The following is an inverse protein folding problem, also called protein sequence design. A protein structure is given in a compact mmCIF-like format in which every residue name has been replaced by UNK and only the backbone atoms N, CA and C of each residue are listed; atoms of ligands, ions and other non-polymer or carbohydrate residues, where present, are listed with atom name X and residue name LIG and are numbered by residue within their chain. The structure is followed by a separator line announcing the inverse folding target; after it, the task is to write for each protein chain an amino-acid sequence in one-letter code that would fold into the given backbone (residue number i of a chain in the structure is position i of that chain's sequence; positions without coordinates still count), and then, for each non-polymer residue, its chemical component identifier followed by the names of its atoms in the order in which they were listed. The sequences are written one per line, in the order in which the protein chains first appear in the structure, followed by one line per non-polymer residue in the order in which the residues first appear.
data_IF_994670027970
#
_entry.id   IF_994670027970
#
_cell.length_a   1.000
_cell.length_b   1.000
_cell.length_c   1.000
_cell.angle_alpha   90.00
_cell.angle_beta   90.00
_cell.angle_gamma   90.00
#
_symmetry.space_group_name_H-M   'P 1'
#
loop_
_entity.id
_entity.type
_entity.pdbx_description
1 polymer ?
#
# COMPACT_ATOMS: atom_id res chain seq x y z
N UNK A 1 28.86 -17.74 19.27
CA UNK A 1 28.69 -17.07 17.90
C UNK A 1 26.70 -16.95 17.49
N UNK A 2 26.76 -16.02 17.60
CA UNK A 2 25.41 -15.07 17.49
C UNK A 2 24.41 -15.37 16.52
N UNK A 3 23.92 -16.52 16.32
CA UNK A 3 23.36 -17.09 14.71
C UNK A 3 21.92 -15.87 15.11
N UNK A 4 21.43 -15.83 16.17
CA UNK A 4 20.38 -15.06 16.40
C UNK A 4 19.46 -13.62 15.62
N UNK A 5 20.38 -13.01 15.45
CA UNK A 5 19.94 -11.85 14.42
C UNK A 5 19.34 -11.95 13.48
N UNK A 6 20.08 -12.76 12.52
CA UNK A 6 18.83 -13.11 10.98
C UNK A 6 17.50 -13.87 11.51
N UNK A 7 17.64 -14.99 12.41
CA UNK A 7 16.65 -15.32 12.59
C UNK A 7 15.61 -14.40 12.82
N UNK A 8 15.67 -13.54 13.90
CA UNK A 8 14.60 -12.61 14.55
C UNK A 8 14.24 -11.37 14.13
N UNK A 9 15.48 -10.95 12.62
CA UNK A 9 15.00 -9.65 12.22
C UNK A 9 13.66 -9.77 11.32
N UNK A 10 13.23 -10.48 10.72
CA UNK A 10 12.07 -10.48 9.90
C UNK A 10 10.68 -10.26 10.59
N UNK A 11 10.52 -11.04 11.51
CA UNK A 11 9.31 -11.53 12.61
C UNK A 11 9.43 -9.91 13.26
N UNK A 12 10.55 -9.48 13.57
CA UNK A 12 11.08 -8.11 14.39
C UNK A 12 10.21 -6.94 13.43
N UNK A 13 11.05 -6.69 12.16
CA UNK A 13 10.60 -5.54 11.36
C UNK A 13 9.13 -5.77 11.07
N UNK A 14 8.41 -6.96 11.11
CA UNK A 14 6.77 -7.29 10.95
C UNK A 14 5.71 -6.13 12.17
N UNK A 15 6.49 -6.88 12.89
CA UNK A 15 6.05 -6.65 14.57
C UNK A 15 6.45 -5.04 15.11
N UNK A 16 7.73 -4.01 14.26
CA UNK A 16 7.84 -3.03 14.52
C UNK A 16 6.67 -1.94 14.03
N UNK A 17 5.96 -2.67 12.59
CA UNK A 17 5.13 -2.23 12.00
C UNK A 17 3.08 -2.52 12.57
N UNK A 18 3.60 -3.18 13.70
CA UNK A 18 1.83 -3.61 14.32
C UNK A 18 0.65 -2.37 14.39
N UNK A 19 -0.22 -2.37 14.76
CA UNK A 19 -1.12 -1.86 15.05
C UNK A 19 -1.39 -1.93 16.80
N UNK A 20 -0.73 -2.86 16.99
CA UNK A 20 -1.00 -2.69 18.64
C UNK A 20 0.46 -1.92 19.39
N UNK A 21 -0.05 -0.94 20.01
CA UNK A 21 1.30 -0.09 20.03
C UNK A 21 2.07 -0.84 20.87
N UNK A 22 1.77 -1.64 22.23
CA UNK A 22 2.11 -2.61 22.87
C UNK A 22 3.55 -3.47 21.76
N UNK A 23 3.07 -4.10 21.02
CA UNK A 23 3.93 -4.81 19.95
C UNK A 23 5.13 -3.76 19.36
N UNK A 24 4.32 -3.26 18.56
CA UNK A 24 5.56 -2.21 18.07
C UNK A 24 6.62 -1.61 19.18
N UNK A 25 6.41 -1.12 19.94
CA UNK A 25 7.18 -0.37 21.21
C UNK A 25 8.01 -1.77 21.70
N UNK A 26 7.35 -2.58 21.78
CA UNK A 26 8.58 -4.05 22.37
C UNK A 26 9.84 -4.60 20.90
N UNK A 27 8.87 -4.53 19.80
CA UNK A 27 9.72 -4.99 18.71
C UNK A 27 10.96 -3.57 18.42
N UNK A 28 10.36 -3.01 18.43
CA UNK A 28 11.15 -1.53 18.77
C UNK A 28 12.52 -1.33 19.29
N UNK A 29 12.16 -1.97 20.77
CA UNK A 29 13.15 -1.83 21.91
C UNK A 29 14.17 -3.18 22.03
N UNK A 30 13.87 -4.02 21.01
CA UNK A 30 14.26 -5.39 20.67
C UNK A 30 15.06 -5.15 19.82
N UNK A 31 14.90 -4.39 18.32
CA UNK A 31 15.37 -3.98 17.26
C UNK A 31 16.53 -2.64 17.61
N UNK A 32 16.34 -2.22 18.73
CA UNK A 32 17.40 -1.09 19.20
C UNK A 32 18.45 -1.79 19.50
N UNK A 33 17.97 -2.70 20.25
CA UNK A 33 19.20 -3.15 21.28
C UNK A 33 20.25 -4.39 20.38
N UNK A 34 18.91 -4.36 19.26
CA UNK A 34 19.90 -5.20 18.14
C UNK A 34 20.91 -4.59 17.67
N UNK A 35 20.70 -3.11 17.21
CA UNK A 35 21.60 -2.09 16.83
C UNK A 35 23.20 -2.22 16.99
N UNK A 36 23.50 -2.32 18.18
CA UNK A 36 24.49 -2.36 19.30
C UNK A 36 25.54 -3.41 18.61
N UNK A 37 24.91 -4.86 17.98
CA UNK A 37 25.97 -5.71 17.66
C UNK A 37 25.99 -5.74 15.78
N UNK A 38 24.90 -5.10 15.38
CA UNK A 38 24.42 -5.45 13.93
C UNK A 38 23.36 -4.33 13.76
N UNK A 39 24.34 -3.50 13.28
CA UNK A 39 23.62 -2.13 12.91
C UNK A 39 22.74 -1.83 11.47
N UNK A 40 23.90 -2.38 10.82
CA UNK A 40 24.02 -2.54 9.17
C UNK A 40 22.92 -3.39 8.37
N UNK A 41 23.03 -4.86 9.92
CA UNK A 41 21.91 -5.75 9.16
C UNK A 41 20.25 -5.07 9.74
N UNK A 42 20.35 -4.64 10.46
CA UNK A 42 18.89 -3.96 11.26
C UNK A 42 18.33 -2.74 10.18
N UNK A 43 19.06 -1.68 10.38
CA UNK A 43 18.85 -0.85 8.98
C UNK A 43 18.39 -1.69 7.66
N UNK A 44 19.38 -2.28 7.10
CA UNK A 44 19.18 -3.26 5.89
C UNK A 44 17.55 -3.61 6.07
N UNK A 45 17.42 -4.33 6.33
CA UNK A 45 16.05 -5.04 7.19
C UNK A 45 15.24 -4.24 7.39
N UNK A 46 15.11 -3.13 8.24
CA UNK A 46 14.11 -2.00 8.10
C UNK A 46 13.58 -1.31 6.73
N UNK A 47 15.06 -0.90 5.98
CA UNK A 47 14.82 -0.17 4.48
C UNK A 47 13.69 -1.01 3.87
N UNK A 48 13.98 -2.50 3.68
CA UNK A 48 13.87 -3.21 2.78
C UNK A 48 12.29 -3.95 3.05
N UNK A 49 12.23 -4.20 4.27
CA UNK A 49 11.13 -4.31 4.62
C UNK A 49 9.84 -3.24 4.41
N UNK A 50 10.36 -1.87 4.34
CA UNK A 50 9.60 -0.38 4.36
C UNK A 50 9.50 -0.45 2.55
N UNK A 51 10.44 -0.96 2.19
CA UNK A 51 10.45 -0.26 0.64
C UNK A 51 9.36 -2.02 -0.57
N UNK A 52 9.74 -2.75 0.32
CA UNK A 52 8.95 -4.44 -0.05
C UNK A 52 6.90 -3.85 0.63
N UNK A 53 6.56 -3.40 1.62
CA UNK A 53 5.26 -2.81 1.91
C UNK A 53 4.70 -1.72 1.01
N UNK A 54 5.98 -0.45 0.56
CA UNK A 54 5.53 0.44 -0.72
C UNK A 54 5.16 -0.49 -2.09
N UNK A 55 6.06 -1.30 -2.65
CA UNK A 55 5.87 -2.00 -3.74
C UNK A 55 4.83 -3.35 -3.29
N UNK A 56 4.24 -3.78 -2.04
CA UNK A 56 2.70 -4.62 -2.23
C UNK A 56 1.54 -3.94 -1.99
N UNK A 57 1.26 -2.15 -2.17
CA UNK A 57 0.01 -1.53 -2.22
C UNK A 57 0.53 -0.49 -2.62
N UNK A 58 0.29 -0.38 -4.10
CA UNK A 58 0.69 1.55 -4.34
C UNK A 58 -0.48 2.41 -4.19
N UNK A 59 -0.54 3.26 -4.09
CA UNK A 59 -1.24 4.94 -3.98
C UNK A 59 -2.71 4.46 -4.74
N UNK A 60 -2.64 4.17 -5.90
CA UNK A 60 -3.49 3.67 -6.75
C UNK A 60 -4.62 2.64 -6.51
N UNK A 61 -4.39 1.35 -5.45
CA UNK A 61 -4.81 0.51 -4.96
C UNK A 61 -5.40 1.00 -3.71
N UNK A 62 -4.71 1.82 -2.87
CA UNK A 62 -5.43 1.93 -1.90
C UNK A 62 -6.37 3.39 -1.74
N UNK A 63 -5.96 4.11 -2.95
CA UNK A 63 -7.31 4.78 -2.96
C UNK A 63 -8.32 4.16 -3.62
N UNK A 64 -8.20 2.82 -4.64
CA UNK A 64 -9.40 2.32 -5.04
C UNK A 64 -10.39 1.97 -3.97
N UNK A 65 -9.42 0.87 -2.84
CA UNK A 65 -10.18 0.09 -2.16
C UNK A 65 -10.81 0.96 -1.21
N UNK A 66 -10.07 1.85 -0.45
CA UNK A 66 -10.92 2.91 0.59
C UNK A 66 -12.05 4.07 -0.17
N UNK A 67 -12.02 4.19 -1.31
CA UNK A 67 -12.83 4.52 -2.24
C UNK A 67 -14.59 3.87 -2.18
N UNK A 68 -14.22 2.34 -2.54
CA UNK A 68 -15.36 1.42 -2.58
C UNK A 68 -15.43 1.39 -1.16
N UNK A 69 -14.82 1.45 -0.07
CA UNK A 69 -15.12 1.11 1.37
C UNK A 69 -15.89 2.62 1.53
N UNK A 70 -15.53 3.35 1.35
CA UNK A 70 -16.38 4.79 2.07
C UNK A 70 -17.49 5.08 1.52
N UNK A 71 -17.44 4.42 0.05
CA UNK A 71 -19.12 4.73 -0.74
C UNK A 71 -19.99 3.91 -0.18
N UNK A 72 -19.08 2.13 0.07
CA UNK A 72 -20.26 1.61 0.86
C UNK A 72 -20.91 2.01 2.44
N UNK A 73 -19.61 2.82 3.15
CA UNK A 73 -19.79 3.35 4.13
C UNK A 73 -21.08 4.73 4.04
N UNK A 74 -21.16 5.32 3.33
CA UNK A 74 -21.76 6.69 2.85
C UNK A 74 -23.45 5.81 2.29
N UNK A 75 -23.30 5.36 1.18
CA UNK A 75 -24.62 5.18 0.30
C UNK A 75 -25.21 3.99 0.98
N UNK A 76 -24.24 3.29 1.12
CA UNK A 76 -25.09 1.97 1.86
C UNK A 76 -25.53 1.89 3.30
N UNK A 77 -24.68 2.48 4.47
CA UNK A 77 -25.16 2.20 5.89
C UNK A 77 -25.40 3.88 6.44
N UNK A 78 -25.62 4.83 5.45
CA UNK A 78 -25.39 6.12 5.63
C UNK A 78 -24.36 6.80 6.68
N UNK A 79 -23.55 6.06 6.66
CA UNK A 79 -22.29 6.33 8.17
C UNK A 79 -21.36 7.39 7.71
N UNK A 80 -21.55 8.40 7.88
CA UNK A 80 -20.82 9.24 7.88
C UNK A 80 -19.48 9.74 8.22
N UNK A 81 -19.81 9.22 9.62
CA UNK A 81 -18.20 9.08 10.37
C UNK A 81 -17.17 8.42 10.00
N UNK A 82 -18.24 7.13 9.56
CA UNK A 82 -17.10 5.73 9.04
C UNK A 82 -16.48 6.17 7.78
N UNK A 83 -17.17 6.66 6.59
CA UNK A 83 -17.01 7.18 6.02
C UNK A 83 -15.26 7.89 6.21
N UNK A 84 -14.78 9.22 6.92
CA UNK A 84 -13.81 10.19 7.03
C UNK A 84 -13.18 9.08 8.12
N UNK A 85 -13.03 8.04 8.56
CA UNK A 85 -12.58 7.69 9.23
C UNK A 85 -11.64 6.80 8.39
N UNK A 86 -11.84 6.13 7.08
CA UNK A 86 -11.52 5.62 6.15
C UNK A 86 -10.68 6.32 5.18
N UNK A 87 -11.37 7.23 4.36
CA UNK A 87 -10.82 8.24 3.66
C UNK A 87 -9.34 9.15 4.42
N UNK A 88 -9.61 9.57 5.57
CA UNK A 88 -8.59 10.40 6.20
C UNK A 88 -7.38 10.10 6.22
N UNK A 89 -7.05 8.67 6.92
CA UNK A 89 -5.61 8.23 6.58
C UNK A 89 -5.08 8.12 5.14
N UNK A 90 -5.93 8.12 4.06
CA UNK A 90 -5.37 7.94 2.65
C UNK A 90 -4.53 9.85 2.19
N UNK A 91 -5.62 10.90 2.81
CA UNK A 91 -5.14 12.19 2.35
C UNK A 91 -4.00 12.50 3.20
N UNK A 92 -3.84 12.15 4.56
CA UNK A 92 -2.95 11.99 5.49
C UNK A 92 -1.45 11.38 5.07
N UNK A 93 -1.72 10.34 3.92
CA UNK A 93 -0.77 10.14 3.17
C UNK A 93 -0.52 10.26 2.03
N UNK A 94 -1.20 11.32 1.09
CA UNK A 94 -0.58 11.99 0.25
C UNK A 94 -0.16 13.54 0.74
N UNK A 95 -0.54 14.02 1.66
CA UNK A 95 0.14 15.03 2.32
C UNK A 95 1.30 14.74 2.65
N UNK A 96 2.31 13.65 3.64
CA UNK A 96 3.63 13.41 3.04
C UNK A 96 4.46 13.62 2.10
N UNK A 97 3.33 13.58 1.20
CA UNK A 97 4.09 13.57 -0.21
C UNK A 97 4.34 12.87 -0.93
N UNK A 98 4.81 12.70 -2.45
CA UNK A 98 5.80 11.35 -3.33
C UNK A 98 6.48 11.29 -2.80
N UNK A 99 7.24 9.89 -2.82
CA UNK A 99 8.72 9.57 -2.36
C UNK A 99 8.87 8.59 -3.62
N UNK A 100 8.87 8.45 -4.46
CA UNK A 100 8.49 7.23 -5.36
C UNK A 100 8.43 8.12 -6.79
N UNK A 101 8.63 8.01 -8.12
CA UNK A 101 8.34 8.47 -9.45
C UNK A 101 6.81 8.05 -9.77
N UNK A 102 6.49 6.80 -9.21
CA UNK A 102 5.25 6.24 -9.61
C UNK A 102 3.74 7.13 -8.31
N UNK A 103 4.89 7.15 -7.49
CA UNK A 103 3.54 8.83 -6.62
C UNK A 103 3.66 9.66 -6.79
N UNK A 104 4.79 10.43 -7.96
CA UNK A 104 4.72 11.35 -8.11
C UNK A 104 3.55 11.74 -9.54
N UNK A 105 3.62 10.48 -10.18
CA UNK A 105 2.74 10.46 -11.11
C UNK A 105 1.09 10.47 -10.42
N UNK A 106 0.94 9.73 -9.23
CA UNK A 106 -0.37 9.56 -8.94
C UNK A 106 -1.01 11.27 -8.60
N UNK A 107 0.19 11.78 -8.10
CA UNK A 107 -0.13 12.81 -7.78
C UNK A 107 -0.01 14.49 -8.62
N UNK A 108 0.83 13.92 -9.50
CA UNK A 108 0.21 14.75 -10.44
C UNK A 108 -0.90 14.31 -11.46
N UNK A 109 -1.42 13.26 -11.29
CA UNK A 109 -3.22 12.87 -12.24
C UNK A 109 -3.78 13.10 -11.55
N UNK A 110 -3.93 12.42 -10.25
CA UNK A 110 -4.90 12.79 -9.04
C UNK A 110 -5.15 14.31 -7.74
N UNK A 111 -3.86 13.80 -7.83
CA UNK A 111 -4.01 14.69 -6.48
C UNK A 111 -4.84 16.09 -6.02
N UNK A 112 -4.40 17.09 -7.20
CA UNK A 112 -5.64 17.91 -7.51
C UNK A 112 -7.33 17.88 -6.38
N UNK A 113 -7.60 16.77 -7.55
CA UNK A 113 -8.98 16.52 -7.60
C UNK A 113 -9.18 15.98 -6.23
N UNK A 114 -8.41 15.60 -5.45
CA UNK A 114 -8.34 14.54 -3.73
C UNK A 114 -8.33 15.70 -3.32
N UNK A 115 -7.66 16.87 -2.86
CA UNK A 115 -7.27 17.78 -2.29
C UNK A 115 -8.20 18.63 -2.05
N UNK A 116 -9.34 19.10 -3.53
CA UNK A 116 -10.14 19.94 -3.73
C UNK A 116 -11.51 18.84 -2.70
N UNK A 117 -11.47 17.75 -3.04
CA UNK A 117 -12.66 17.13 -2.54
C UNK A 117 -12.35 16.79 -1.09
N UNK A 118 -10.92 17.05 -0.40
CA UNK A 118 -10.59 16.79 0.88
C UNK A 118 -11.91 18.10 1.84
N UNK A 119 -10.75 19.28 0.40
CA UNK A 119 -11.59 20.70 1.34
C UNK A 119 -13.20 20.57 1.18
N UNK A 120 -14.05 19.91 0.42
CA UNK A 120 -15.77 19.73 1.02
C UNK A 120 -15.57 19.11 1.93
N UNK A 121 -14.79 17.94 1.99
CA UNK A 121 -15.36 17.25 2.98
C UNK A 121 -15.17 18.10 4.17
N UNK A 122 -13.89 19.05 4.79
CA UNK A 122 -13.83 19.93 5.65
C UNK A 122 -14.74 21.14 5.88
N UNK A 123 -15.29 21.16 5.23
CA UNK A 123 -16.53 22.49 4.59
C UNK A 123 -17.63 22.15 5.07
N UNK A 124 -17.79 20.65 5.24
CA UNK A 124 -18.95 19.40 5.91
C UNK A 124 -18.85 19.51 6.95
N UNK A 125 -17.79 19.20 7.54
CA UNK A 125 -17.49 19.12 9.12
C UNK A 125 -17.97 20.19 9.97
N UNK A 126 -17.96 21.79 9.01
CA UNK A 126 -17.80 23.18 10.06
C UNK A 126 -19.41 23.28 9.85
N UNK A 127 -20.40 23.35 8.16
CA UNK A 127 -21.51 23.58 7.90
C UNK A 127 -22.52 22.58 8.45
N UNK A 128 -22.64 21.15 8.13
CA UNK A 128 -23.43 20.43 7.84
C UNK A 128 -23.90 20.16 6.87
N UNK A 129 -23.72 20.53 5.61
CA UNK A 129 -24.39 21.05 4.60
C UNK A 129 -24.39 19.93 3.63
N UNK A 130 -25.12 18.99 3.09
CA UNK A 130 -24.76 17.74 2.35
C UNK A 130 -24.32 18.09 1.38
N UNK A 131 -24.83 19.42 0.99
CA UNK A 131 -24.21 19.90 -0.65
C UNK A 131 -23.31 19.78 -0.61
N UNK A 132 -21.92 19.97 0.48
CA UNK A 132 -20.55 20.20 0.50
C UNK A 132 -20.06 18.97 0.15
N UNK A 133 -20.75 17.70 0.39
CA UNK A 133 -20.59 16.04 0.52
C UNK A 133 -20.95 15.70 -0.83
N UNK A 134 -21.90 16.17 -1.72
CA UNK A 134 -22.01 15.98 -2.82
C UNK A 134 -20.79 16.28 -4.10
N UNK A 135 -20.46 17.44 -3.42
CA UNK A 135 -19.21 17.86 -4.25
C UNK A 135 -18.16 17.03 -4.73
N UNK A 136 -17.96 16.80 -3.28
CA UNK A 136 -16.84 15.73 -2.69
C UNK A 136 -16.91 14.60 -3.86
N UNK A 137 -17.99 14.12 -3.48
CA UNK A 137 -18.23 12.56 -3.74
C UNK A 137 -18.56 12.54 -5.26
N UNK A 138 -18.18 13.75 -6.77
CA UNK A 138 -18.63 13.57 -7.43
C UNK A 138 -16.90 13.90 -7.85
N UNK A 139 -15.97 14.54 -7.49
CA UNK A 139 -14.49 14.10 -7.17
C UNK A 139 -13.95 12.92 -6.99
N UNK A 140 -14.42 12.71 -5.77
CA UNK A 140 -14.09 10.96 -5.67
C UNK A 140 -14.15 10.14 -6.69
N UNK A 141 -15.15 10.03 -7.24
CA UNK A 141 -15.90 9.10 -8.34
C UNK A 141 -15.75 9.65 -9.68
N UNK A 142 -15.24 10.71 -10.08
CA UNK A 142 -14.14 10.84 -11.31
C UNK A 142 -12.82 10.60 -11.03
N UNK A 143 -12.07 9.91 -9.63
CA UNK A 143 -10.89 9.51 -9.42
C UNK A 143 -10.82 8.17 -9.59
N UNK A 144 -12.05 7.55 -8.33
CA UNK A 144 -12.11 6.29 -9.07
C UNK A 144 -12.76 5.58 -10.13
N UNK A 145 -13.31 6.35 -10.64
CA UNK A 145 -13.37 5.63 -12.37
C UNK A 145 -12.23 5.67 -13.23
N UNK A 146 -11.21 6.57 -13.14
CA UNK A 146 -9.79 6.71 -13.55
C UNK A 146 -9.17 5.76 -13.39
N UNK A 147 -9.08 5.34 -12.20
CA UNK A 147 -8.23 4.61 -11.23
C UNK A 147 -8.69 3.04 -11.78
N UNK A 148 -10.05 2.80 -11.49
CA UNK A 148 -10.25 1.69 -12.07
C UNK A 148 -10.33 0.84 -13.35
N UNK A 149 -9.99 2.04 -14.61
CA UNK A 149 -9.79 1.79 -15.76
C UNK A 149 -8.22 1.33 -15.78
N UNK A 150 -7.06 1.73 -14.88
CA UNK A 150 -5.68 1.79 -14.90
C UNK A 150 -5.00 0.57 -14.32
N UNK A 151 -5.70 0.26 -13.50
CA UNK A 151 -5.61 -1.05 -12.66
C UNK A 151 -5.44 -2.22 -13.39
N UNK A 152 -6.59 -2.77 -14.37
CA UNK A 152 -5.70 -4.28 -14.96
C UNK A 152 -4.50 -3.64 -15.86
N UNK A 153 -4.26 -2.70 -16.49
CA UNK A 153 -3.54 -2.60 -16.93
C UNK A 153 -2.00 -2.55 -16.76
N UNK A 154 -1.68 -2.56 -14.75
CA UNK A 154 -0.54 -2.43 -14.30
C UNK A 154 -0.42 -4.03 -14.23
N UNK A 155 0.38 -4.86 -15.39
CA UNK A 155 0.41 -5.94 -15.38
C UNK A 155 2.11 -6.38 -15.02
N UNK A 156 2.75 -5.53 -14.33
CA UNK A 156 4.27 -5.23 -14.09
C UNK A 156 4.73 -3.97 -14.14
N UNK A 157 5.35 -4.06 -12.40
CA UNK A 157 6.00 -2.98 -12.21
C UNK A 157 7.88 -3.02 -12.12
N UNK A 158 8.70 -1.65 -12.93
CA UNK A 158 9.48 -1.38 -12.75
C UNK A 158 10.32 -0.88 -10.87
N UNK A 159 10.85 -1.11 -10.72
CA UNK A 159 11.93 -1.03 -8.85
C UNK A 159 11.84 0.62 -9.56
N UNK A 160 12.47 0.73 -10.83
CA UNK A 160 12.90 2.19 -10.58
C UNK A 160 12.01 3.07 -10.59
N UNK A 161 10.52 2.40 -10.65
CA UNK A 161 9.72 3.64 -10.59
C UNK A 161 9.05 3.92 -9.16
N UNK A 162 9.05 2.56 -8.62
CA UNK A 162 8.00 2.06 -7.72
C UNK A 162 9.18 1.87 -6.12
N UNK A 163 10.23 1.80 -6.18
CA UNK A 163 11.25 1.55 -5.29
C UNK A 163 12.60 1.66 -5.64
N UNK A 164 13.45 2.77 -5.97
CA UNK A 164 14.41 2.75 -6.38
C UNK A 164 15.62 2.50 -5.66
N UNK A 165 15.34 2.46 -4.50
CA UNK A 165 16.10 1.59 -2.96
C UNK A 165 15.93 0.32 -2.94
N UNK A 166 14.60 -0.26 -3.76
CA UNK A 166 15.34 -2.19 -4.00
C UNK A 166 15.97 -2.24 -5.30
N UNK A 167 15.80 -1.36 -5.78
CA UNK A 167 16.66 -1.53 -7.29
C UNK A 167 18.03 -1.33 -6.85
N UNK A 168 18.79 -0.67 -6.43
CA UNK A 168 20.36 -0.06 -5.81
C UNK A 168 20.75 -1.41 -4.87
N UNK A 169 20.06 -2.15 -3.82
CA UNK A 169 20.27 -2.77 -3.14
C UNK A 169 21.27 -3.67 -3.83
N UNK A 170 22.30 -3.92 -3.50
CA UNK A 170 23.62 -4.72 -3.68
C UNK A 170 24.00 -5.49 -2.30
N UNK A 171 24.62 -6.84 -2.38
CA UNK A 171 25.26 -7.70 -1.51
C UNK A 171 24.86 -7.05 0.05
N UNK A 172 23.61 -7.21 0.72
CA UNK A 172 23.08 -7.31 1.43
C UNK A 172 23.15 -8.33 2.51
N UNK A 173 24.01 -7.62 4.14
CA UNK A 173 24.00 -8.52 4.73
C UNK A 173 22.76 -9.41 5.20
N UNK A 174 21.71 -9.24 4.55
CA UNK A 174 20.67 -9.83 4.88
C UNK A 174 20.35 -10.91 4.67
N UNK A 175 20.26 -12.08 4.91
CA UNK A 175 19.55 -13.40 4.43
C UNK A 175 18.55 -13.37 3.32
N UNK A 176 18.52 -14.10 2.52
CA UNK A 176 17.01 -14.61 1.28
C UNK A 176 16.56 -14.68 2.74
N UNK A 177 15.04 -14.70 2.72
CA UNK A 177 13.93 -15.07 3.34
C UNK A 177 13.50 -16.30 2.91
N UNK A 178 13.85 -17.19 4.45
CA UNK A 178 13.24 -18.58 4.35
C UNK A 178 14.45 -19.75 3.99
N UNK A 179 15.86 -18.88 3.72
CA UNK A 179 16.75 -19.46 3.33
C UNK A 179 17.96 -19.95 4.83
N UNK A 180 17.30 -19.14 5.74
CA UNK A 180 18.22 -19.03 6.59
C UNK A 180 18.23 -20.38 7.44
N UNK A 181 19.40 -21.05 7.53
CA UNK A 181 19.00 -22.50 8.19
C UNK A 181 20.22 -22.48 9.33
N UNK A 182 19.97 -22.60 10.87
CA UNK A 182 20.99 -22.73 11.75
C UNK A 182 22.35 -23.65 11.50
N UNK A 183 23.38 -22.89 11.98
CA UNK A 183 24.92 -23.72 11.00
C UNK A 183 24.87 -24.13 9.70
N UNK A 184 24.13 -23.52 9.38
CA UNK A 184 24.93 -23.37 7.45
C UNK A 184 25.17 -21.95 7.46
N UNK A 185 26.20 -21.76 6.07
CA UNK A 185 26.40 -20.43 5.67
C UNK A 185 25.23 -19.62 5.38
N UNK A 186 24.88 -18.22 5.77
CA UNK A 186 23.88 -17.20 5.46
C UNK A 186 24.07 -17.29 3.91
N UNK A 187 22.67 -17.61 2.93
CA UNK A 187 22.80 -17.16 1.77
C UNK A 187 21.85 -15.50 1.75
N UNK A 188 23.20 -14.75 1.54
CA UNK A 188 23.08 -13.61 1.48
C UNK A 188 22.04 -12.92 0.56
N UNK A 189 21.44 -11.88 0.32
CA UNK A 189 20.79 -10.92 -0.69
C UNK A 189 22.31 -10.41 -1.47
N UNK A 190 21.92 -10.90 -2.50
CA UNK A 190 22.90 -10.11 -3.67
C UNK A 190 21.86 -9.25 -3.76
N UNK A 191 21.31 -9.49 -4.94
CA UNK A 191 20.31 -8.24 -5.78
C UNK A 191 19.15 -8.90 -5.50
N UNK A 192 17.94 -7.32 -6.10
CA UNK A 192 16.56 -7.75 -6.52
C UNK A 192 16.16 -7.88 -7.81
N UNK A 193 15.30 -8.25 -9.17
CA UNK A 193 15.20 -7.95 -9.87
C UNK A 193 14.44 -6.79 -10.08
N UNK A 194 14.93 -6.49 -11.63
CA UNK A 194 14.69 -5.06 -11.83
C UNK A 194 13.27 -4.51 -12.01
N UNK A 195 11.97 -5.72 -12.27
CA UNK A 195 10.84 -5.78 -12.41
C UNK A 195 9.91 -6.72 -11.95
N UNK A 196 9.08 -6.75 -10.62
CA UNK A 196 7.99 -7.23 -10.41
C UNK A 196 6.92 -7.86 -11.37
N UNK A 197 6.87 -8.43 -11.64
CA UNK A 197 5.14 -9.24 -12.09
C UNK A 197 4.05 -9.37 -11.12
N UNK A 198 2.89 -8.68 -11.78
CA UNK A 198 1.81 -8.54 -11.26
C UNK A 198 0.62 -9.68 -11.33
N UNK A 199 0.42 -10.40 -10.72
CA UNK A 199 -0.65 -11.77 -10.82
C UNK A 199 -2.23 -11.00 -10.89
N UNK A 200 -2.80 -11.20 -11.92
CA UNK A 200 -4.10 -10.19 -11.89
C UNK A 200 -4.94 -11.33 -11.11
N UNK A 201 -5.72 -10.68 -10.09
CA UNK A 201 -6.46 -11.52 -9.25
C UNK A 201 -6.69 -10.45 -7.97
N UNK A 202 -7.83 -10.18 -7.67
CA UNK A 202 -8.81 -9.37 -6.29
C UNK A 202 -7.30 -9.14 -5.77
N UNK A 203 -6.56 -9.49 -5.43
CA UNK A 203 -5.55 -9.53 -3.88
C UNK A 203 -4.44 -8.67 -4.88
N UNK A 204 -4.01 -8.79 -6.29
CA UNK A 204 -3.23 -8.65 -7.04
C UNK A 204 -1.09 -8.65 -6.49
N UNK A 205 -1.31 -10.10 -6.02
CA UNK A 205 0.11 -9.99 -5.25
C UNK A 205 1.81 -10.07 -6.38
N UNK A 206 2.21 -9.47 -5.77
CA UNK A 206 3.78 -9.30 -6.45
C UNK A 206 4.33 -10.38 -6.51
N UNK A 207 4.80 -10.70 -7.81
CA UNK A 207 6.06 -12.37 -7.52
C UNK A 207 7.38 -11.47 -7.35
N UNK A 208 7.98 -11.12 -6.77
CA UNK A 208 9.17 -10.81 -6.46
C UNK A 208 10.30 -11.43 -6.47
N UNK A 209 11.51 -11.47 -7.52
CA UNK A 209 12.63 -12.17 -7.46
C UNK A 209 13.67 -11.58 -6.55
N UNK A 210 14.23 -12.39 -5.62
CA UNK A 210 15.50 -11.90 -4.97
C UNK A 210 16.77 -12.95 -5.37
N UNK A 211 18.13 -12.42 -6.06
CA UNK A 211 18.92 -13.39 -6.21
C UNK A 211 20.41 -13.27 -4.78
N UNK A 212 20.47 -14.66 -4.64
CA UNK A 212 21.80 -14.67 -3.72
C UNK A 212 22.86 -15.22 -4.08
N UNK A 213 23.83 -14.69 -3.25
CA UNK A 213 25.22 -14.55 -3.22
C UNK A 213 25.68 -16.49 -3.67
N UNK A 214 25.55 -17.20 -3.31
CA UNK A 214 25.00 -18.32 -3.35
C UNK A 214 24.39 -18.94 -5.29
N UNK A 215 25.62 -18.75 -6.41
CA UNK A 215 25.34 -19.18 -7.55
C UNK A 215 24.87 -20.77 -7.72
N UNK A 216 25.00 -21.91 -6.47
CA UNK A 216 24.38 -23.12 -6.66
C UNK A 216 23.38 -23.38 -5.89
N UNK A 217 21.94 -22.55 -5.77
CA UNK A 217 20.65 -22.93 -5.86
C UNK A 217 20.23 -23.03 -6.73
N UNK A 218 19.38 -23.79 -7.25
CA UNK A 218 17.73 -23.93 -8.47
C UNK A 218 16.93 -23.20 -7.88
N UNK A 219 17.22 -22.48 -7.57
CA UNK A 219 15.96 -21.23 -6.95
C UNK A 219 15.88 -19.65 -6.59
N UNK A 220 15.94 -19.35 -8.22
CA UNK A 220 15.48 -17.95 -7.79
C UNK A 220 13.85 -18.31 -7.04
N UNK A 221 13.83 -17.86 -5.61
CA UNK A 221 12.62 -18.14 -4.98
C UNK A 221 11.81 -17.13 -5.55
N UNK A 222 10.75 -16.92 -5.75
CA UNK A 222 9.62 -15.94 -6.18
C UNK A 222 8.87 -15.44 -4.89
N UNK A 223 9.18 -14.51 -3.76
CA UNK A 223 8.48 -14.02 -3.05
C UNK A 223 7.41 -14.04 -3.65
N UNK A 224 6.21 -14.01 -3.16
CA UNK A 224 5.12 -13.39 -3.41
C UNK A 224 4.65 -12.53 -1.95
N UNK A 225 4.68 -11.12 -2.45
CA UNK A 225 4.65 -9.98 -1.71
C UNK A 225 3.11 -10.22 -1.63
N UNK A 226 2.55 -10.61 -0.96
CA UNK A 226 0.97 -10.91 -0.35
C UNK A 226 0.28 -9.53 0.42
N UNK A 227 -0.98 -8.87 -0.22
CA UNK A 227 -1.59 -8.14 0.41
C UNK A 227 -1.99 -8.26 1.93
N UNK A 228 -1.62 -7.74 3.46
CA UNK A 228 -2.07 -8.14 4.58
C UNK A 228 -2.76 -7.21 4.49
N UNK A 229 -4.17 -7.01 4.64
CA UNK A 229 -5.77 -6.06 4.29
C UNK A 229 -6.50 -7.06 5.65
N UNK A 230 -6.86 -5.95 6.56
CA UNK A 230 -7.80 -6.53 7.18
C UNK A 230 -8.41 -7.65 6.76
N UNK A 231 -9.34 -8.49 7.42
CA UNK A 231 -10.00 -9.40 7.23
C UNK A 231 -11.65 -9.31 6.95
N UNK A 232 -11.99 -9.23 5.51
CA UNK A 232 -13.35 -8.55 5.45
C UNK A 232 -14.16 -10.15 4.26
N UNK A 233 -15.43 -10.32 5.31
CA UNK A 233 -16.29 -11.16 4.89
C UNK A 233 -16.70 -10.56 3.76
N UNK A 234 -16.89 -11.14 2.43
CA UNK A 234 -17.82 -10.59 1.18
C UNK A 234 -19.19 -11.56 1.23
N UNK A 235 -20.30 -11.14 0.91
CA UNK A 235 -20.55 -11.14 -0.35
C UNK A 235 -21.00 -9.84 -1.46
N UNK A 236 -20.57 -9.37 -2.56
CA UNK A 236 -21.45 -8.71 -3.84
C UNK A 236 -22.71 -7.43 -3.66
N UNK A 237 -22.36 -6.40 -4.13
CA UNK A 237 -23.33 -5.34 -4.24
C UNK A 237 -23.51 -5.19 -5.65
N UNK A 238 -24.16 -4.40 -6.30
CA UNK A 238 -24.11 -4.29 -7.99
C UNK A 238 -23.71 -2.30 -8.07
N UNK A 239 -23.70 -2.02 -9.30
CA UNK A 239 -22.96 -0.43 -9.40
C UNK A 239 -24.46 0.18 -9.11
N UNK A 240 -24.05 1.39 -8.72
CA UNK A 240 -25.15 2.66 -8.50
C UNK A 240 -25.88 2.70 -9.67
N UNK A 241 -27.21 3.13 -9.77
CA UNK A 241 -28.23 3.76 -10.70
C UNK A 241 -27.64 5.13 -11.38
N UNK A 242 -27.30 5.40 -12.52
CA UNK A 242 -27.04 6.50 -13.20
C UNK A 242 -28.28 7.63 -12.68
N UNK A 243 -27.57 9.15 -12.21
CA UNK A 243 -28.01 10.04 -11.85
C UNK A 243 -29.35 10.47 -12.99
N UNK A 244 -30.47 10.06 -12.83
CA UNK A 244 -31.43 10.69 -13.68
C UNK A 244 -31.56 12.20 -13.77
N UNK A 245 -31.34 12.89 -14.97
CA UNK A 245 -31.45 14.39 -15.28
C UNK A 245 -32.99 14.25 -15.16
N UNK A 246 -32.85 15.19 -14.33
CA UNK A 246 -34.76 16.02 -14.43
C UNK A 246 -35.07 16.64 -15.85
N UNK A 247 -35.73 15.86 -16.70
CA UNK A 247 -36.04 16.34 -18.03
C UNK A 247 -37.51 17.24 -17.31
N UNK A 248 -37.12 18.81 -17.28
CA UNK A 248 -38.95 19.10 -17.07
C UNK A 248 -39.79 19.29 -18.86
N UNK A 249 -40.12 18.58 -18.74
CA UNK A 249 -41.45 18.76 -20.00
C UNK A 249 -42.62 19.98 -19.12
N UNK A 250 -42.32 20.88 -19.59
CA UNK A 250 -43.43 22.07 -19.40
C UNK A 250 -44.68 21.36 -20.50
N UNK A 251 -45.68 21.25 -19.24
CA UNK A 251 -47.42 21.42 -19.86
C UNK A 251 -48.05 22.28 -20.64
N UNK A 252 -48.12 22.21 -21.38
CA UNK A 252 -49.42 23.40 -22.18
C UNK A 252 -50.44 22.29 -22.55
N UNK A 253 -51.62 23.15 -21.73
CA UNK A 253 -52.79 23.10 -22.30
C UNK A 253 -53.92 24.35 -21.79
#
# INVERSE_FOLDING_TARGET
MMCVPQALIYPLTVASKSASPARHSAANKILKNMCDHSNTLVKQAMMVSEELIRVAILWHELWHEGLEEASRLYFGERNVRGMFEVLEPLHAMMERGPQTLKETSFNQAYGRDLMEAQEWCRKFTRSGNQKDLTQAWDLYYHVFRRISKQLPQLTSLELQYVSPQLLMCRELELAVPGTYEPQQAVVRIQSLASSLQVITSKQRPRKLTIMGELQILKGTQPINVVRVGPQQNDPHCPPPPPTSKQCSCRAYY
#
